data_IF_955621098870
#
_entry.id   IF_955621098870
#
_cell.length_a   1.000
_cell.length_b   1.000
_cell.length_c   1.000
_cell.angle_alpha   90.00
_cell.angle_beta   90.00
_cell.angle_gamma   90.00
#
_symmetry.space_group_name_H-M   'P 1'
#
loop_
_entity.id
_entity.type
_entity.pdbx_description
1 polymer ?
#
# COMPACT_ATOMS: atom_id res chain seq x y z
N UNK A 1 0.01 12.36 -1.47
CA UNK A 1 -0.56 12.10 -2.66
C UNK A 1 1.45 12.34 -3.55
N UNK A 2 0.93 10.75 -3.40
CA UNK A 2 2.32 10.21 -4.27
C UNK A 2 2.22 10.72 -5.92
N UNK A 3 3.44 11.11 -6.69
CA UNK A 3 3.64 10.91 -7.78
C UNK A 3 2.62 9.39 -8.69
N UNK A 4 3.53 8.35 -8.31
CA UNK A 4 2.88 7.06 -9.05
C UNK A 4 1.12 6.60 -7.92
N UNK A 5 0.54 7.12 -7.13
CA UNK A 5 -0.88 7.21 -6.89
C UNK A 5 -1.86 6.88 -8.07
N UNK A 6 -2.00 7.57 -8.93
CA UNK A 6 -2.99 7.32 -9.97
C UNK A 6 -2.92 6.44 -10.44
N UNK A 7 -1.62 6.08 -11.34
CA UNK A 7 -1.13 4.97 -11.86
C UNK A 7 -1.16 3.62 -11.55
N UNK A 8 -1.07 3.43 -9.92
CA UNK A 8 -1.23 2.72 -8.93
C UNK A 8 -2.58 2.07 -9.19
N UNK A 9 -3.40 3.24 -8.78
CA UNK A 9 -4.97 3.30 -9.11
C UNK A 9 -5.84 2.72 -10.15
N UNK A 10 -5.43 3.27 -10.96
CA UNK A 10 -5.63 3.05 -12.49
C UNK A 10 -5.27 1.09 -12.62
N UNK A 11 -4.19 0.92 -12.48
CA UNK A 11 -4.09 -0.50 -12.55
C UNK A 11 -4.54 -1.34 -11.73
N UNK A 12 -5.13 -0.95 -10.48
CA UNK A 12 -5.88 -2.06 -9.85
C UNK A 12 -7.58 -1.68 -10.27
N UNK A 13 -7.89 -0.56 -10.23
CA UNK A 13 -9.03 -0.17 -10.95
C UNK A 13 -9.88 -1.40 -11.88
N UNK A 14 -8.49 -1.75 -13.03
CA UNK A 14 -8.62 -2.33 -14.12
C UNK A 14 -8.06 -3.39 -13.77
N UNK A 15 -8.09 -3.79 -12.85
CA UNK A 15 -7.83 -5.06 -12.39
C UNK A 15 -6.31 -6.20 -12.99
N UNK A 16 -5.81 -5.29 -13.43
CA UNK A 16 -4.40 -5.40 -13.74
C UNK A 16 -3.43 -6.00 -12.60
N UNK A 17 -3.88 -5.20 -11.75
CA UNK A 17 -3.09 -5.65 -10.38
C UNK A 17 -4.20 -6.08 -9.58
N UNK A 18 -3.50 -6.99 -8.71
CA UNK A 18 -4.41 -7.33 -7.38
C UNK A 18 -3.53 -6.79 -5.79
N UNK A 19 -4.51 -6.74 -4.73
CA UNK A 19 -4.18 -6.14 -3.54
C UNK A 19 -2.49 -6.39 -3.11
N UNK A 20 -2.30 -7.85 -3.22
CA UNK A 20 -1.19 -7.97 -2.98
C UNK A 20 0.22 -6.99 -4.18
N UNK A 21 0.04 -7.00 -4.74
CA UNK A 21 1.01 -6.23 -6.08
C UNK A 21 0.83 -4.89 -5.46
N UNK A 22 0.03 -4.07 -5.23
CA UNK A 22 -0.72 -2.66 -4.57
C UNK A 22 0.30 -2.48 -3.17
N UNK A 23 0.30 -3.90 -2.54
CA UNK A 23 0.65 -4.15 -1.21
C UNK A 23 2.78 -3.53 -1.34
N UNK A 24 3.05 -4.06 -2.44
CA UNK A 24 4.39 -4.13 -3.04
C UNK A 24 4.90 -3.18 -3.12
N UNK A 25 3.92 -1.88 -3.77
CA UNK A 25 4.25 -0.90 -4.12
C UNK A 25 3.89 0.28 -3.00
N UNK A 26 3.64 -0.15 -1.84
CA UNK A 26 4.14 0.43 -0.87
C UNK A 26 5.06 0.88 0.18
N UNK A 27 5.34 2.10 0.34
CA UNK A 27 7.07 2.51 0.92
C UNK A 27 7.88 2.98 -0.15
N UNK A 28 7.45 2.42 -1.65
CA UNK A 28 8.50 2.89 -2.89
C UNK A 28 7.80 3.53 -4.19
N UNK A 29 6.20 3.49 -4.27
CA UNK A 29 6.05 4.06 -5.31
C UNK A 29 3.95 5.14 -4.74
N UNK A 30 3.92 4.27 -3.34
CA UNK A 30 2.65 4.86 -2.95
C UNK A 30 2.66 4.79 -1.42
N UNK A 31 1.50 5.58 -0.11
CA UNK A 31 1.89 5.36 0.81
C UNK A 31 0.98 3.92 1.38
N UNK A 32 0.76 3.61 2.90
CA UNK A 32 -0.10 3.10 3.39
C UNK A 32 -1.60 3.40 3.30
N UNK A 33 -1.53 4.65 3.54
CA UNK A 33 -2.81 5.60 3.43
C UNK A 33 -3.43 5.60 1.92
N UNK A 34 -2.65 5.42 0.88
CA UNK A 34 -3.04 5.28 -0.20
C UNK A 34 -3.42 3.65 -1.08
N UNK A 35 -2.74 3.14 -0.05
CA UNK A 35 -2.73 1.84 -0.75
C UNK A 35 -4.37 1.24 -0.03
N UNK A 36 -4.43 1.52 1.23
CA UNK A 36 -6.15 1.89 1.80
C UNK A 36 -7.27 2.61 1.22
N UNK A 37 -6.82 3.94 0.54
CA UNK A 37 -7.42 4.38 -0.79
C UNK A 37 -7.92 3.87 -1.91
N UNK A 38 -6.97 2.77 -2.68
CA UNK A 38 -7.10 1.77 -3.34
C UNK A 38 -7.93 0.65 -3.43
N UNK A 39 -7.48 0.60 -1.82
CA UNK A 39 -7.89 -1.29 -2.06
C UNK A 39 -8.92 -1.18 -0.99
N UNK A 40 -9.54 -0.09 -0.06
CA UNK A 40 -10.48 -0.33 0.59
C UNK A 40 -9.87 -1.43 2.10
N UNK A 41 -8.19 -1.60 2.34
CA UNK A 41 -8.09 -2.30 3.15
C UNK A 41 -6.92 -1.17 3.94
N UNK A 42 -6.78 -1.67 5.33
CA UNK A 42 -5.67 -1.23 5.89
C UNK A 42 -4.21 -1.75 5.57
N UNK A 43 -3.43 -1.18 5.19
CA UNK A 43 -1.93 -2.07 4.84
C UNK A 43 -1.72 -2.88 5.91
N UNK A 44 -1.02 -4.05 5.60
CA UNK A 44 -0.87 -4.96 7.01
C UNK A 44 0.56 -5.66 6.36
N UNK A 45 1.73 -5.58 6.59
CA UNK A 45 2.82 -6.34 6.11
C UNK A 45 2.60 -7.71 7.32
N UNK A 46 2.63 -9.09 6.44
CA UNK A 46 2.26 -9.84 6.53
C UNK A 46 3.62 -10.95 7.73
N UNK A 47 3.16 -10.45 9.13
CA UNK A 47 4.01 -11.70 10.06
C UNK A 47 4.15 -10.03 10.93
N UNK A 48 3.96 -8.73 10.57
CA UNK A 48 3.73 -7.72 11.69
C UNK A 48 2.85 -6.48 11.74
N UNK A 49 2.18 -6.29 12.85
CA UNK A 49 1.73 -4.92 12.18
C UNK A 49 1.56 -3.61 12.42
N UNK A 50 1.28 -2.87 12.32
CA UNK A 50 1.98 -1.71 12.37
C UNK A 50 2.37 -1.12 13.52
N UNK A 51 2.62 -1.72 15.03
CA UNK A 51 2.85 -1.53 16.24
C UNK A 51 3.73 -2.04 15.99
N UNK A 52 4.05 -3.06 15.67
CA UNK A 52 5.34 -4.03 15.71
C UNK A 52 6.43 -3.01 14.39
N UNK A 53 6.15 -2.06 13.81
CA UNK A 53 7.19 -1.91 12.67
C UNK A 53 7.56 -0.37 13.13
N UNK A 54 6.34 0.82 14.18
CA UNK A 54 7.23 1.41 14.60
C UNK A 54 7.87 1.11 15.97
N UNK A 55 7.88 -0.09 16.54
CA UNK A 55 8.75 -0.01 17.65
C UNK A 55 10.52 -0.08 17.51
N UNK A 56 10.57 -0.20 15.69
CA UNK A 56 11.47 -0.73 15.10
C UNK A 56 12.76 0.64 14.85
N UNK A 57 11.79 1.65 14.84
CA UNK A 57 11.96 2.89 14.51
C UNK A 57 12.46 3.76 15.34
N UNK A 58 12.26 3.72 16.38
CA UNK A 58 12.28 4.64 17.74
C UNK A 58 14.06 4.18 18.27
#
# INVERSE_FOLDING_TARGET
>A
MSENFQKVKDYYDKGLWTKSQVSRAVGKRITAEEYKEITGDDYRVVGKSLEEIERYIV
#
